data_IF_028564690878
#
_entry.id   IF_028564690878
#
_cell.length_a   1.000
_cell.length_b   1.000
_cell.length_c   1.000
_cell.angle_alpha   90.00
_cell.angle_beta   90.00
_cell.angle_gamma   90.00
#
_symmetry.space_group_name_H-M   'P 1'
#
loop_
_entity.id
_entity.type
_entity.pdbx_description
1 polymer ?
#
# COMPACT_ATOMS: atom_id res chain seq x y z
N UNK A 1 6.83 -22.90 3.75
CA UNK A 1 6.12 -22.23 2.93
C UNK A 1 5.98 -20.47 2.85
N UNK A 2 6.45 -19.89 1.90
CA UNK A 2 6.31 -18.54 2.19
C UNK A 2 5.38 -17.77 1.76
N UNK A 3 5.11 -17.21 3.24
CA UNK A 3 3.58 -16.40 2.79
C UNK A 3 3.53 -15.45 2.12
N UNK A 4 4.16 -14.94 1.49
CA UNK A 4 4.78 -14.22 0.41
C UNK A 4 4.23 -13.70 -0.68
N UNK A 5 4.11 -15.31 -1.05
CA UNK A 5 3.23 -15.64 -2.37
C UNK A 5 1.44 -15.97 -2.40
N UNK A 6 1.01 -15.16 -1.24
CA UNK A 6 -0.36 -15.17 -1.42
C UNK A 6 -0.54 -13.85 -2.41
N UNK A 7 -1.18 -13.60 -2.66
CA UNK A 7 -1.40 -12.31 -3.64
C UNK A 7 -2.14 -11.33 -2.63
N UNK A 8 -3.43 -11.58 -2.15
CA UNK A 8 -3.86 -10.80 -1.43
C UNK A 8 -3.11 -10.56 -0.30
N UNK A 9 -2.51 -10.89 0.42
CA UNK A 9 -1.93 -10.86 1.79
C UNK A 9 -0.65 -10.06 1.19
N UNK A 10 -0.23 -10.32 0.26
CA UNK A 10 1.01 -9.52 -0.43
C UNK A 10 0.60 -7.77 -0.64
N UNK A 11 -0.86 -7.67 -1.30
CA UNK A 11 -1.80 -6.72 -1.86
C UNK A 11 -2.20 -5.92 -0.72
N UNK A 12 -2.55 -6.71 0.74
CA UNK A 12 -2.71 -5.94 2.20
C UNK A 12 -1.43 -5.32 2.86
N UNK A 13 -0.73 -5.94 2.65
CA UNK A 13 0.68 -5.38 3.32
C UNK A 13 1.19 -4.17 2.74
N UNK A 14 1.18 -4.16 1.05
CA UNK A 14 1.91 -3.11 0.42
C UNK A 14 0.37 -1.92 1.28
N UNK A 15 -0.77 -2.02 1.02
CA UNK A 15 -1.77 -0.90 1.53
C UNK A 15 -1.26 -0.48 3.10
N UNK A 16 -0.62 -1.14 3.76
CA UNK A 16 -0.90 -0.99 5.17
C UNK A 16 1.06 -0.46 5.06
N UNK A 17 1.62 -0.52 4.23
CA UNK A 17 3.04 0.39 3.75
C UNK A 17 2.85 1.59 3.60
N UNK A 18 1.88 1.90 2.49
CA UNK A 18 1.55 2.66 2.06
C UNK A 18 0.98 4.02 3.11
N UNK A 19 -0.04 3.08 3.65
CA UNK A 19 -0.66 4.08 4.59
C UNK A 19 -0.12 4.81 6.37
N UNK A 20 1.32 3.51 6.33
CA UNK A 20 2.11 4.48 7.46
C UNK A 20 3.02 5.50 6.67
N UNK A 21 3.31 5.19 5.67
CA UNK A 21 4.00 6.49 5.03
C UNK A 21 3.19 7.39 5.34
N UNK A 22 2.03 7.65 4.69
CA UNK A 22 1.25 8.79 4.13
C UNK A 22 0.63 8.84 6.06
N UNK A 23 0.89 8.31 6.91
CA UNK A 23 0.57 8.75 8.41
C UNK A 23 2.02 9.92 8.28
N UNK A 24 3.28 9.43 8.17
CA UNK A 24 4.11 10.32 8.72
C UNK A 24 4.25 11.54 7.57
N UNK A 25 3.84 11.42 6.46
CA UNK A 25 3.80 12.64 5.72
C UNK A 25 2.68 13.64 6.16
N UNK A 26 1.54 13.10 6.74
CA UNK A 26 0.07 14.16 7.66
C UNK A 26 1.13 14.68 8.87
N UNK A 27 1.88 13.85 9.27
CA UNK A 27 2.01 14.32 10.74
C UNK A 27 3.38 15.33 10.06
N UNK A 28 4.15 15.05 9.13
CA UNK A 28 5.21 16.43 8.90
C UNK A 28 4.60 17.69 7.84
N UNK A 29 3.28 17.85 7.58
CA UNK A 29 2.35 18.88 6.87
C UNK A 29 2.16 19.61 8.28
N UNK A 30 1.62 18.48 9.26
CA UNK A 30 0.83 19.12 10.53
C UNK A 30 1.66 20.17 11.29
N UNK A 31 3.04 19.24 11.64
CA UNK A 31 3.77 19.96 12.30
C UNK A 31 4.61 21.61 11.60
N UNK A 32 4.13 21.35 9.89
CA UNK A 32 4.83 22.36 9.55
C UNK A 32 3.64 23.96 9.11
N UNK A 33 2.36 23.04 10.01
CA UNK A 33 1.27 24.22 9.62
C UNK A 33 1.28 25.80 10.30
N UNK A 34 2.20 25.91 10.68
CA UNK A 34 2.35 27.54 10.78
C UNK A 34 4.28 27.89 10.51
N UNK A 35 4.40 27.15 9.71
CA UNK A 35 5.73 27.58 8.91
C UNK A 35 5.68 28.52 7.72
N UNK A 36 6.17 29.54 7.68
CA UNK A 36 5.73 30.51 6.41
C UNK A 36 6.89 30.26 4.74
N UNK A 37 5.68 29.66 3.84
CA UNK A 37 5.79 29.57 2.61
C UNK A 37 5.98 27.83 2.59
N UNK A 38 5.56 27.16 3.63
CA UNK A 38 5.87 25.80 3.63
C UNK A 38 4.46 25.10 2.48
N UNK A 39 4.97 24.07 2.11
CA UNK A 39 4.37 23.34 0.85
C UNK A 39 3.90 21.73 1.62
N UNK A 40 2.68 21.83 1.37
CA UNK A 40 2.30 20.49 2.03
C UNK A 40 2.76 19.29 0.65
N UNK A 41 3.14 18.29 1.20
CA UNK A 41 3.18 16.77 0.55
C UNK A 41 2.15 16.09 0.78
N UNK A 42 2.32 15.01 -0.52
CA UNK A 42 1.41 14.06 -0.68
C UNK A 42 1.91 13.12 -0.99
N UNK A 43 1.49 11.93 -0.62
CA UNK A 43 1.79 10.71 -1.19
C UNK A 43 0.96 10.00 -2.21
N UNK A 44 1.55 9.46 -3.57
CA UNK A 44 0.45 9.34 -4.55
C UNK A 44 0.09 8.32 -4.27
N UNK A 45 -1.67 7.69 -4.52
CA UNK A 45 -2.16 6.95 -4.16
C UNK A 45 -1.68 5.80 -5.00
N UNK A 46 -1.43 4.44 -4.51
CA UNK A 46 -1.51 3.17 -5.10
C UNK A 46 -2.81 2.85 -5.74
N UNK A 47 -2.98 2.25 -6.83
CA UNK A 47 -3.94 1.84 -7.18
C UNK A 47 -4.35 0.21 -6.66
N UNK A 48 -4.88 0.38 -5.60
CA UNK A 48 -5.18 -0.62 -4.82
C UNK A 48 -6.25 -2.10 -4.95
N UNK A 49 -6.93 -1.45 -6.00
CA UNK A 49 -7.93 -2.04 -6.66
C UNK A 49 -7.56 -3.00 -7.99
N UNK A 50 -6.12 -1.75 -8.47
CA UNK A 50 -5.65 -2.36 -9.78
C UNK A 50 -5.13 -4.15 -9.18
N UNK A 51 -4.03 -3.55 -7.72
CA UNK A 51 -3.57 -4.57 -7.20
C UNK A 51 -4.14 -5.86 -6.68
N UNK A 52 -5.35 -5.73 -6.36
CA UNK A 52 -6.52 -6.39 -5.94
C UNK A 52 -7.01 -7.67 -7.16
N UNK A 53 -6.99 -6.91 -8.13
CA UNK A 53 -7.75 -7.47 -9.59
C UNK A 53 -6.10 -8.43 -10.10
N UNK A 54 -5.34 -7.25 -10.10
CA UNK A 54 -3.80 -8.32 -10.31
C UNK A 54 -3.72 -9.79 -9.67
N UNK A 55 -4.29 -9.33 -8.60
CA UNK A 55 -3.91 -10.63 -7.55
C UNK A 55 -4.91 -11.86 -7.72
N UNK A 56 -6.26 -11.56 -8.50
CA UNK A 56 -6.94 -12.09 -8.79
C UNK A 56 -6.98 -12.77 -10.39
N UNK A 57 -6.35 -12.39 -11.06
CA UNK A 57 -6.01 -12.51 -12.46
C UNK A 57 -4.68 -14.14 -12.14
N UNK A 58 -4.09 -13.64 -11.18
CA UNK A 58 -2.85 -14.49 -10.98
C UNK A 58 -3.24 -15.74 -10.44
N UNK A 59 -4.44 -15.22 -9.33
CA UNK A 59 -5.02 -16.72 -8.51
C UNK A 59 -5.49 -17.67 -9.27
N UNK A 60 -6.59 -17.16 -10.45
CA UNK A 60 -6.72 -18.07 -11.42
C UNK A 60 -6.36 -18.17 -12.48
N UNK A 61 -4.84 -18.19 -12.75
CA UNK A 61 -4.29 -18.52 -13.72
C UNK A 61 -3.47 -20.00 -12.72
N UNK A 62 -3.44 -19.81 -11.78
CA UNK A 62 -2.63 -21.25 -10.68
C UNK A 62 -3.72 -22.30 -10.51
N UNK A 63 -4.92 -21.97 -10.35
CA UNK A 63 -6.48 -22.82 -10.60
C UNK A 63 -6.85 -23.47 -11.84
N UNK A 64 -6.41 -22.68 -12.76
CA UNK A 64 -6.32 -23.04 -14.48
C UNK A 64 -5.87 -23.74 -14.86
N UNK A 65 -5.20 -25.05 -15.05
CA UNK A 65 -4.26 -25.46 -15.92
C UNK A 65 -3.08 -25.10 -17.28
N UNK A 66 -3.94 -23.80 -17.37
CA UNK A 66 -3.42 -22.82 -18.70
C UNK A 66 -2.24 -22.31 -18.70
N UNK A 67 -1.30 -22.97 -19.31
CA UNK A 67 0.09 -22.12 -19.69
C UNK A 67 1.53 -21.93 -18.54
N UNK A 68 2.48 -22.54 -19.22
CA UNK A 68 3.53 -21.83 -17.67
C UNK A 68 3.28 -20.43 -17.01
N UNK A 69 4.01 -20.98 -16.30
CA UNK A 69 3.91 -19.15 -15.26
C UNK A 69 4.60 -18.03 -16.13
N UNK A 70 4.06 -17.00 -16.13
CA UNK A 70 5.12 -16.30 -16.76
C UNK A 70 5.93 -15.78 -16.39
N UNK A 71 7.05 -16.00 -17.46
CA UNK A 71 8.70 -16.12 -17.28
C UNK A 71 8.96 -14.78 -16.92
N UNK A 72 9.40 -14.65 -15.75
CA UNK A 72 10.12 -12.98 -15.08
C UNK A 72 12.16 -13.13 -15.00
N UNK A 73 12.67 -12.48 -15.57
CA UNK A 73 13.80 -12.03 -15.52
C UNK A 73 14.41 -11.84 -14.13
N UNK A 74 15.60 -12.91 -13.64
CA UNK A 74 15.63 -12.59 -12.77
C UNK A 74 17.33 -11.52 -13.06
N UNK A 75 17.22 -10.31 -12.14
CA UNK A 75 17.81 -9.77 -11.71
C UNK A 75 19.34 -10.24 -11.25
N UNK A 76 20.51 -10.26 -11.61
CA UNK A 76 21.99 -10.84 -11.37
C UNK A 76 22.59 -10.19 -10.64
N UNK A 77 22.33 -8.74 -10.56
CA UNK A 77 22.91 -7.43 -9.43
C UNK A 77 22.32 -6.75 -8.77
N UNK A 78 21.68 -6.40 -7.48
CA UNK A 78 20.88 -5.37 -6.59
C UNK A 78 21.40 -3.96 -7.35
N UNK A 79 22.07 -3.89 -8.16
CA UNK A 79 22.00 -2.36 -9.19
C UNK A 79 21.40 -2.37 -10.68
N UNK A 80 21.02 -3.33 -10.80
CA UNK A 80 20.21 -3.53 -12.65
C UNK A 80 18.83 -3.32 -12.10
N UNK A 81 18.36 -2.74 -13.14
CA UNK A 81 16.65 -2.05 -13.73
C UNK A 81 16.48 -3.84 -13.75
N UNK A 82 15.62 -4.03 -12.93
CA UNK A 82 14.37 -5.64 -13.45
C UNK A 82 13.68 -5.03 -14.00
N UNK A 83 13.01 -6.06 -15.37
CA UNK A 83 11.71 -5.32 -15.95
C UNK A 83 11.06 -5.97 -15.99
N UNK A 84 10.91 -6.77 -14.24
CA UNK A 84 9.61 -7.15 -13.35
C UNK A 84 9.54 -6.00 -12.91
N UNK A 85 8.27 -5.68 -12.80
CA UNK A 85 7.35 -4.57 -11.64
C UNK A 85 8.03 -4.49 -10.54
N UNK A 86 9.14 -3.91 -10.48
CA UNK A 86 9.10 -3.43 -8.75
C UNK A 86 7.81 -1.96 -9.17
N UNK A 87 6.77 -2.62 -8.56
CA UNK A 87 6.42 -1.24 -8.16
C UNK A 87 7.10 -0.59 -7.51
N UNK A 88 7.24 -0.10 -7.47
CA UNK A 88 8.29 1.02 -7.08
C UNK A 88 7.78 1.33 -5.45
N UNK A 89 8.36 0.54 -4.90
CA UNK A 89 7.85 0.16 -3.30
C UNK A 89 7.66 1.96 -2.57
N UNK A 90 8.88 3.10 -3.20
CA UNK A 90 8.97 3.94 -2.99
C UNK A 90 7.25 4.75 -3.37
N UNK A 91 6.31 4.48 -2.86
CA UNK A 91 4.93 5.91 -2.65
C UNK A 91 6.06 7.25 -3.09
N UNK A 92 5.77 7.60 -4.19
CA UNK A 92 6.41 9.05 -4.33
C UNK A 92 5.75 10.14 -3.86
N UNK A 93 6.38 11.25 -3.19
CA UNK A 93 6.16 12.10 -3.15
C UNK A 93 5.79 13.02 -3.70
N UNK A 94 4.31 13.78 -3.86
CA UNK A 94 4.59 14.98 -4.44
C UNK A 94 4.00 15.95 -3.83
N UNK A 95 4.44 17.16 -3.91
CA UNK A 95 3.32 18.51 -3.70
C UNK A 95 2.30 18.35 -4.15
N UNK A 96 1.08 18.55 -2.63
CA UNK A 96 0.06 18.68 -3.33
C UNK A 96 -0.39 19.93 -3.64
N UNK A 97 -1.59 19.99 -4.40
CA UNK A 97 -1.83 20.99 -5.26
C UNK A 97 -2.57 21.84 -4.38
N UNK A 98 -2.33 23.09 -4.05
CA UNK A 98 -3.16 24.06 -2.50
C UNK A 98 -4.29 24.47 -3.39
N UNK A 99 -5.27 23.61 -2.23
CA UNK A 99 -6.83 24.78 -2.66
C UNK A 99 -6.65 25.83 -1.69
N UNK A 100 -6.34 26.00 -0.82
CA UNK A 100 -6.17 27.28 0.31
C UNK A 100 -4.57 27.61 0.23
N UNK A 101 -4.25 28.74 0.52
CA UNK A 101 -2.70 29.78 0.60
C UNK A 101 -2.89 30.45 1.50
N UNK A 102 -2.38 29.93 2.54
CA UNK A 102 -2.42 31.54 4.09
C UNK A 102 -1.80 32.94 3.29
N UNK A 103 -1.92 33.83 3.67
CA UNK A 103 -1.40 35.31 3.81
C UNK A 103 0.22 35.04 3.62
N UNK A 104 0.91 34.52 4.63
CA UNK A 104 1.95 33.69 4.86
C UNK A 104 2.98 33.23 4.05
N UNK A 105 2.14 32.74 3.11
CA UNK A 105 2.18 31.56 1.35
C UNK A 105 2.52 30.12 2.41
N UNK A 106 1.99 29.76 3.11
CA UNK A 106 1.73 28.77 3.91
C UNK A 106 0.72 27.90 2.46
N UNK A 107 0.69 26.62 2.30
CA UNK A 107 -0.40 25.72 1.50
C UNK A 107 -0.97 24.46 2.35
N UNK A 108 -0.61 24.23 3.62
CA UNK A 108 -1.03 23.65 4.87
C UNK A 108 -2.44 23.86 5.15
N UNK A 109 -3.56 23.47 5.12
CA UNK A 109 -4.76 22.96 5.59
C UNK A 109 -4.83 22.42 6.58
N UNK A 110 -4.86 22.84 7.86
CA UNK A 110 -5.02 21.92 9.03
C UNK A 110 -5.80 20.93 9.29
N UNK A 111 -7.15 21.51 9.35
CA UNK A 111 -8.46 20.86 9.23
C UNK A 111 -8.54 20.00 8.16
N UNK A 112 -8.00 19.53 6.83
CA UNK A 112 -8.30 18.69 6.16
C UNK A 112 -6.38 17.58 6.70
N UNK A 113 -5.53 18.31 6.98
CA UNK A 113 -4.40 17.31 7.46
C UNK A 113 -5.28 16.01 8.88
N UNK A 114 -6.38 17.15 9.48
CA UNK A 114 -6.68 15.71 11.04
C UNK A 114 -7.58 14.86 10.21
N UNK A 115 -8.47 15.66 9.20
CA UNK A 115 -9.47 14.64 8.52
C UNK A 115 -8.71 13.39 8.02
N UNK A 116 -7.66 13.31 6.98
CA UNK A 116 -6.72 12.54 6.41
C UNK A 116 -6.09 11.67 7.50
N UNK A 117 -5.95 12.14 8.79
CA UNK A 117 -4.97 11.76 9.81
C UNK A 117 -6.36 10.47 10.07
N UNK A 118 -7.48 10.80 10.38
CA UNK A 118 -8.44 10.02 11.15
C UNK A 118 -8.63 8.58 9.59
N UNK A 119 -8.69 9.53 8.63
CA UNK A 119 -9.12 8.31 7.65
C UNK A 119 -8.04 7.01 7.64
N UNK A 120 -6.91 7.82 7.69
CA UNK A 120 -5.88 6.65 7.81
C UNK A 120 -5.46 5.85 8.47
N UNK A 121 -6.01 6.48 9.80
CA UNK A 121 -6.18 5.65 11.05
C UNK A 121 -7.61 4.39 10.68
N UNK A 122 -8.44 4.48 10.10
CA UNK A 122 -9.66 3.64 10.38
C UNK A 122 -9.48 2.86 9.33
N UNK A 123 -8.82 3.15 7.93
CA UNK A 123 -8.12 2.48 7.25
C UNK A 123 -7.16 1.32 7.48
N UNK A 124 -5.96 1.98 7.93
CA UNK A 124 -4.80 0.62 8.73
C UNK A 124 -5.96 -0.35 9.75
N UNK A 125 -6.74 0.20 10.40
CA UNK A 125 -7.54 -0.63 11.09
C UNK A 125 -8.44 -1.80 10.79
N UNK A 126 -8.80 -1.38 9.64
CA UNK A 126 -9.38 -1.99 8.59
C UNK A 126 -8.70 -3.07 7.66
N UNK A 127 -7.71 -2.56 7.00
CA UNK A 127 -6.78 -3.38 6.92
C UNK A 127 -5.89 -4.74 8.18
N UNK A 128 -5.96 -4.27 9.24
CA UNK A 128 -5.30 -5.24 9.82
C UNK A 128 -6.45 -6.26 10.65
N UNK A 129 -7.78 -5.79 10.43
CA UNK A 129 -8.93 -6.68 10.70
C UNK A 129 -8.44 -7.84 9.43
N UNK A 130 -8.43 -7.33 8.44
CA UNK A 130 -8.68 -8.34 7.01
C UNK A 130 -7.26 -9.45 6.82
N UNK A 131 -6.22 -8.89 7.43
CA UNK A 131 -5.20 -9.71 7.32
C UNK A 131 -5.11 -10.67 8.32
N UNK A 132 -6.16 -10.51 9.59
CA UNK A 132 -6.65 -11.25 10.77
C UNK A 132 -7.92 -12.57 10.54
N UNK A 133 -8.35 -12.03 9.62
CA UNK A 133 -9.38 -12.74 8.83
C UNK A 133 -9.04 -14.07 7.73
N UNK A 134 -8.04 -13.46 7.01
CA UNK A 134 -6.90 -14.25 5.89
C UNK A 134 -6.30 -15.26 6.64
N UNK A 135 -5.65 -15.16 7.23
CA UNK A 135 -4.44 -16.40 8.43
C UNK A 135 -5.81 -17.00 8.86
N UNK A 136 -6.84 -16.89 9.72
CA UNK A 136 -7.52 -17.39 10.49
C UNK A 136 -8.15 -18.71 8.96
N UNK A 137 -8.61 -17.83 7.98
CA UNK A 137 -8.91 -18.36 6.87
C UNK A 137 -8.09 -19.94 6.75
N UNK A 138 -6.90 -19.51 6.58
CA UNK A 138 -5.58 -20.45 5.80
C UNK A 138 -5.35 -21.08 6.97
N UNK A 139 -5.60 -20.98 8.48
CA UNK A 139 -5.75 -21.87 9.41
C UNK A 139 -6.64 -23.54 9.41
N UNK A 140 -7.46 -22.72 8.63
CA UNK A 140 -9.25 -23.05 8.64
C UNK A 140 -8.75 -24.37 7.93
N UNK A 141 -8.38 -23.92 6.33
CA UNK A 141 -8.07 -24.98 5.53
C UNK A 141 -6.72 -26.27 5.52
N UNK A 142 -5.86 -25.39 6.33
CA UNK A 142 -5.04 -26.18 6.88
C UNK A 142 -5.31 -27.42 8.21
N UNK A 143 -5.88 -27.21 8.76
CA UNK A 143 -6.20 -27.73 10.26
C UNK A 143 -7.13 -28.87 10.28
N UNK A 144 -7.93 -29.52 8.96
CA UNK A 144 -9.22 -29.99 9.00
C UNK A 144 -8.81 -31.72 8.15
N UNK A 145 -7.17 -31.81 7.81
CA UNK A 145 -6.67 -33.17 6.67
C UNK A 145 -5.99 -34.20 7.38
N UNK A 146 -5.40 -33.74 8.93
CA UNK A 146 -4.52 -34.76 9.10
C UNK A 146 -5.31 -35.64 10.81
N UNK A 147 -6.40 -36.09 10.84
CA UNK A 147 -6.66 -36.18 11.90
C UNK A 147 -8.04 -37.81 11.86
N UNK A 148 -7.29 -38.87 10.65
CA UNK A 148 -7.88 -40.12 10.99
C UNK A 148 -6.95 -40.67 10.47
#
# INVERSE_FOLDING_TARGET
>A
MDFSRIPLLDAIRTRMHWLNRNQEILSQNIANADTPGYKAKELEKPDFAALVAATERRARHFSSGDGPPPVTLQATSPLHFGTGSQIDEGARVRTADPEEVQPNGNAVDLERQLLEVSKTQMDYGLMVNLYRKQVSLLKMALGRGSGR
#
